data_IF_758379567446
#
_entry.id   IF_758379567446
#
_cell.length_a   1.000
_cell.length_b   1.000
_cell.length_c   1.000
_cell.angle_alpha   90.00
_cell.angle_beta   90.00
_cell.angle_gamma   90.00
#
_symmetry.space_group_name_H-M   'P 1'
#
loop_
_entity.id
_entity.type
_entity.pdbx_description
1 polymer ?
#
# COMPACT_ATOMS: atom_id res chain seq x y z
N UNK A 1 18.73 7.75 -41.91
CA UNK A 1 18.86 6.05 -41.13
C UNK A 1 17.76 6.47 -39.82
N UNK A 2 16.80 5.85 -39.72
CA UNK A 2 15.99 6.30 -38.76
C UNK A 2 15.50 5.19 -38.41
N UNK A 3 15.78 4.50 -37.05
CA UNK A 3 15.46 3.18 -36.86
C UNK A 3 14.18 2.87 -35.72
N UNK A 4 12.81 2.88 -36.22
CA UNK A 4 12.06 2.37 -35.79
C UNK A 4 12.26 1.74 -34.67
N UNK A 5 11.68 2.08 -33.77
CA UNK A 5 11.62 0.58 -32.63
C UNK A 5 10.36 0.24 -32.28
N UNK A 6 10.03 -0.53 -32.82
CA UNK A 6 8.51 -1.27 -32.72
C UNK A 6 8.66 -1.84 -31.58
N UNK A 7 7.95 -1.75 -29.97
CA UNK A 7 6.99 -1.78 -29.35
C UNK A 7 6.59 -2.82 -29.64
N UNK A 8 6.83 -4.46 -29.89
CA UNK A 8 5.51 -5.21 -29.85
C UNK A 8 5.10 -5.27 -28.42
N UNK A 9 3.69 -4.57 -28.23
CA UNK A 9 2.62 -5.23 -27.46
C UNK A 9 2.02 -6.57 -27.14
N UNK A 10 3.02 -7.34 -26.90
CA UNK A 10 2.18 -8.94 -26.29
C UNK A 10 1.19 -8.78 -25.56
N UNK A 11 0.01 -9.74 -26.25
CA UNK A 11 -1.31 -9.60 -25.67
C UNK A 11 -0.90 -11.12 -24.80
N UNK A 12 -2.01 -10.85 -23.88
CA UNK A 12 -2.47 -12.15 -23.10
C UNK A 12 -2.17 -13.12 -23.37
N UNK A 13 -3.21 -13.27 -25.03
CA UNK A 13 -3.06 -14.54 -25.81
C UNK A 13 -1.34 -15.06 -26.10
N UNK A 14 -0.84 -13.69 -26.34
CA UNK A 14 0.48 -14.74 -26.69
C UNK A 14 1.58 -14.92 -25.70
N UNK A 15 1.43 -14.87 -24.86
CA UNK A 15 1.59 -15.29 -23.12
C UNK A 15 1.09 -16.50 -22.56
N UNK A 16 0.20 -17.11 -23.26
CA UNK A 16 -0.65 -18.13 -22.97
C UNK A 16 -0.29 -19.17 -24.25
N UNK A 17 0.39 -18.59 -25.48
CA UNK A 17 0.80 -19.59 -26.01
C UNK A 17 2.61 -19.74 -26.15
N UNK A 18 2.65 -18.96 -25.33
CA UNK A 18 4.41 -19.39 -25.00
C UNK A 18 4.60 -20.28 -24.03
N UNK A 19 3.54 -20.52 -23.58
CA UNK A 19 3.75 -21.75 -22.52
C UNK A 19 3.27 -23.05 -22.74
N UNK A 20 2.96 -22.88 -24.31
CA UNK A 20 2.26 -24.45 -24.91
C UNK A 20 3.61 -24.87 -25.37
N UNK A 21 5.09 -24.08 -25.72
CA UNK A 21 5.99 -24.78 -26.16
C UNK A 21 7.50 -25.23 -25.35
N UNK A 22 7.33 -24.31 -24.57
CA UNK A 22 8.02 -25.01 -23.66
C UNK A 22 7.92 -25.99 -22.28
N UNK A 23 8.16 -26.81 -23.11
CA UNK A 23 8.02 -28.56 -21.95
C UNK A 23 9.21 -28.66 -20.59
N UNK A 24 9.01 -27.40 -20.21
CA UNK A 24 10.93 -27.48 -19.26
C UNK A 24 10.00 -27.10 -17.40
N UNK A 25 9.24 -26.59 -17.49
CA UNK A 25 8.03 -25.74 -16.23
C UNK A 25 7.65 -26.76 -15.64
N UNK A 26 7.49 -27.21 -14.12
CA UNK A 26 7.00 -27.84 -13.16
C UNK A 26 5.76 -27.39 -13.56
N UNK A 27 4.87 -28.51 -13.41
CA UNK A 27 3.62 -28.53 -13.59
C UNK A 27 2.84 -27.19 -13.12
N UNK A 28 2.25 -26.34 -13.84
CA UNK A 28 1.07 -25.15 -13.23
C UNK A 28 0.77 -25.87 -11.77
N UNK A 29 0.36 -25.06 -10.64
CA UNK A 29 -0.30 -24.89 -9.45
C UNK A 29 -1.55 -24.49 -9.93
N UNK A 30 -2.27 -24.96 -9.35
CA UNK A 30 -4.04 -24.90 -9.87
C UNK A 30 -4.21 -23.49 -10.87
N UNK A 31 -4.29 -23.19 -11.89
CA UNK A 31 -4.64 -22.17 -12.35
C UNK A 31 -5.25 -21.34 -11.46
N UNK A 32 -5.98 -21.47 -10.82
CA UNK A 32 -7.12 -20.38 -10.07
C UNK A 32 -6.35 -20.10 -8.57
N UNK A 33 -5.33 -20.64 -8.18
CA UNK A 33 -4.27 -20.27 -6.80
C UNK A 33 -3.67 -18.97 -7.71
N UNK A 34 -2.70 -19.27 -8.51
CA UNK A 34 -1.99 -18.26 -9.76
C UNK A 34 -2.70 -17.03 -10.10
N UNK A 35 -3.75 -17.61 -10.68
CA UNK A 35 -4.88 -16.10 -11.33
C UNK A 35 -5.60 -15.44 -10.02
N UNK A 36 -5.79 -15.80 -8.81
CA UNK A 36 -6.14 -15.04 -7.77
C UNK A 36 -4.97 -14.36 -7.30
N UNK A 37 -3.40 -14.91 -7.08
CA UNK A 37 -2.38 -13.80 -6.79
C UNK A 37 -1.75 -12.56 -7.95
N UNK A 38 -2.60 -13.11 -9.18
CA UNK A 38 -2.30 -12.20 -10.30
C UNK A 38 -3.12 -11.10 -10.47
N UNK A 39 -4.88 -11.49 -10.04
CA UNK A 39 -5.89 -10.33 -10.42
C UNK A 39 -5.27 -9.45 -8.68
N UNK A 40 -5.30 -9.99 -7.82
CA UNK A 40 -5.03 -9.33 -6.29
C UNK A 40 -3.69 -7.88 -7.10
N UNK A 41 -2.58 -8.80 -7.48
CA UNK A 41 -1.02 -7.68 -7.47
C UNK A 41 -1.57 -6.77 -8.83
N UNK A 42 -2.59 -7.15 -9.89
CA UNK A 42 -3.08 -6.26 -10.69
C UNK A 42 -4.27 -5.41 -10.03
N UNK A 43 -5.01 -5.70 -9.23
CA UNK A 43 -6.08 -4.81 -8.78
C UNK A 43 -5.38 -3.86 -7.73
N UNK A 44 -4.21 -4.43 -7.08
CA UNK A 44 -3.53 -3.17 -5.42
C UNK A 44 -3.20 -2.50 -7.25
N UNK A 45 -2.28 -2.68 -7.79
CA UNK A 45 -1.30 -1.43 -8.77
C UNK A 45 -2.72 -0.81 -9.32
N UNK A 46 -4.01 -0.94 -9.59
CA UNK A 46 -4.77 -0.27 -9.91
C UNK A 46 -5.37 0.73 -8.96
N UNK A 47 -5.67 0.22 -7.86
CA UNK A 47 -5.98 1.24 -6.69
C UNK A 47 -4.89 2.14 -6.36
N UNK A 48 -3.69 1.58 -6.45
CA UNK A 48 -2.52 2.47 -5.97
C UNK A 48 -2.50 3.81 -6.53
N UNK A 49 -2.61 3.50 -8.26
CA UNK A 49 -2.54 4.55 -9.10
C UNK A 49 -4.05 5.50 -9.38
N UNK A 50 -4.77 5.08 -8.70
CA UNK A 50 -6.31 6.02 -8.40
C UNK A 50 -5.98 6.18 -7.00
N UNK A 51 -5.73 6.04 -5.97
CA UNK A 51 -5.36 7.14 -4.67
C UNK A 51 -4.20 7.62 -4.79
N UNK A 52 -2.95 7.48 -5.74
CA UNK A 52 -1.95 8.58 -6.16
C UNK A 52 -2.41 9.66 -6.62
N UNK A 53 -3.46 9.52 -7.60
CA UNK A 53 -3.49 10.70 -7.81
C UNK A 53 -4.96 12.03 -7.31
N UNK A 54 -5.50 10.72 -6.50
CA UNK A 54 -6.53 11.32 -5.69
C UNK A 54 -5.51 12.43 -4.56
N UNK A 55 -4.67 11.74 -3.92
CA UNK A 55 -3.68 11.98 -2.69
C UNK A 55 -2.50 13.07 -3.09
N UNK A 56 -2.31 13.30 -4.22
CA UNK A 56 -0.64 14.06 -5.02
C UNK A 56 -0.84 15.41 -4.73
N UNK A 57 -2.77 16.21 -5.31
CA UNK A 57 -3.19 17.47 -4.30
C UNK A 57 -2.42 17.76 -3.12
N UNK A 58 -2.56 17.08 -2.14
CA UNK A 58 -2.12 17.38 -0.81
C UNK A 58 -0.88 17.24 -0.51
N UNK A 59 -0.23 16.83 -1.17
CA UNK A 59 1.22 16.27 -0.93
C UNK A 59 1.58 14.76 -0.04
N UNK A 60 0.65 14.09 0.15
CA UNK A 60 -0.05 12.90 0.74
C UNK A 60 0.72 11.89 -0.27
N UNK A 61 1.21 10.55 0.15
CA UNK A 61 1.21 9.28 -0.26
C UNK A 61 0.67 8.33 0.79
N UNK A 62 0.35 7.07 -0.26
CA UNK A 62 -0.67 5.96 0.38
C UNK A 62 0.25 6.10 2.31
N UNK A 63 1.23 5.52 1.84
CA UNK A 63 2.04 5.85 3.39
C UNK A 63 2.14 6.48 3.84
N UNK A 64 2.11 8.05 3.90
CA UNK A 64 2.30 8.68 4.71
C UNK A 64 0.51 8.90 5.13
N UNK A 65 -0.37 8.50 4.56
CA UNK A 65 -1.51 8.70 5.17
C UNK A 65 -1.86 7.42 5.99
N UNK A 66 -1.63 6.45 6.04
CA UNK A 66 -1.09 5.34 6.83
C UNK A 66 -0.52 5.73 8.27
N UNK A 67 0.63 6.70 8.14
CA UNK A 67 1.22 7.22 9.37
C UNK A 67 0.43 8.60 9.65
N UNK A 68 -0.06 9.18 9.04
CA UNK A 68 -0.84 10.40 9.72
C UNK A 68 -2.33 9.72 10.52
N UNK A 69 -3.26 9.10 10.05
CA UNK A 69 -4.09 7.68 10.64
C UNK A 69 -3.59 7.30 11.93
N UNK A 70 -2.67 6.70 12.13
CA UNK A 70 -2.20 6.19 13.31
C UNK A 70 -2.03 7.64 14.40
N UNK A 71 -1.18 9.11 13.61
CA UNK A 71 -1.14 9.72 14.52
C UNK A 71 -2.50 10.59 15.27
N UNK A 72 -3.89 10.45 14.53
CA UNK A 72 -5.11 10.85 14.74
C UNK A 72 -5.53 9.45 15.87
N UNK A 73 -5.63 8.98 15.23
CA UNK A 73 -5.94 8.18 16.15
C UNK A 73 -5.02 7.24 17.90
N UNK A 74 -3.95 8.04 17.85
CA UNK A 74 -3.68 8.21 18.95
C UNK A 74 -3.98 9.75 19.86
N UNK A 75 -5.26 10.08 19.86
CA UNK A 75 -5.54 11.74 19.78
C UNK A 75 -4.86 12.47 19.48
N UNK A 76 -3.84 12.06 18.44
CA UNK A 76 -2.64 13.52 18.54
C UNK A 76 -1.78 13.19 19.46
N UNK A 77 -1.05 12.46 20.23
CA UNK A 77 0.01 12.23 20.89
C UNK A 77 1.09 11.70 19.96
N UNK A 78 1.83 11.86 20.45
CA UNK A 78 3.57 11.81 19.43
C UNK A 78 3.49 10.32 19.84
N UNK A 79 3.91 9.76 18.55
CA UNK A 79 4.65 8.17 18.27
C UNK A 79 5.61 7.66 17.86
N UNK A 80 6.75 7.17 18.64
CA UNK A 80 8.32 7.21 18.32
C UNK A 80 8.13 6.41 16.65
N UNK A 81 8.88 6.63 16.13
CA UNK A 81 9.42 6.04 14.58
C UNK A 81 9.49 4.29 14.99
N UNK A 82 10.07 3.71 16.12
CA UNK A 82 10.11 2.67 15.84
C UNK A 82 8.64 1.98 16.55
N UNK A 83 7.53 2.63 17.15
CA UNK A 83 5.71 2.12 17.16
C UNK A 83 5.35 2.31 16.01
N UNK A 84 5.44 3.26 14.91
CA UNK A 84 5.32 3.35 13.88
C UNK A 84 5.86 2.21 12.75
N UNK A 85 6.65 2.11 13.07
CA UNK A 85 7.36 0.67 12.33
C UNK A 85 6.69 -0.63 12.36
N UNK A 86 6.12 -0.72 14.18
CA UNK A 86 6.03 -2.09 14.56
C UNK A 86 4.32 -1.69 14.29
N UNK A 87 3.47 -0.86 13.79
CA UNK A 87 2.21 -0.81 14.01
C UNK A 87 1.99 -1.06 12.42
N UNK A 88 2.50 -0.43 11.38
CA UNK A 88 2.36 -0.89 10.02
C UNK A 88 2.76 -1.68 9.30
N UNK A 89 3.71 -2.59 10.38
CA UNK A 89 4.85 -3.73 10.09
C UNK A 89 5.88 -3.59 8.56
N UNK A 90 6.41 -2.63 8.31
CA UNK A 90 7.54 -1.68 7.83
C UNK A 90 8.58 -1.54 8.56
N UNK A 91 9.85 -1.62 7.63
CA UNK A 91 11.06 -1.23 8.11
C UNK A 91 11.02 -0.35 8.38
N UNK A 92 11.92 0.45 9.50
CA UNK A 92 11.89 1.49 10.14
C UNK A 92 12.48 3.03 8.93
N UNK A 93 13.53 2.43 8.28
CA UNK A 93 13.70 3.29 7.00
C UNK A 93 12.94 3.83 6.12
N UNK A 94 11.79 2.67 5.70
CA UNK A 94 10.58 3.31 5.04
C UNK A 94 9.73 4.49 5.72
N UNK A 95 9.90 3.86 6.88
CA UNK A 95 8.85 4.93 7.67
C UNK A 95 9.74 6.10 7.75
N UNK A 96 10.89 6.37 7.80
CA UNK A 96 11.73 7.02 7.55
C UNK A 96 11.66 8.36 6.26
N UNK A 97 11.77 7.78 5.77
CA UNK A 97 11.89 8.39 4.54
C UNK A 97 10.18 8.67 4.24
N UNK A 98 9.34 8.09 4.31
CA UNK A 98 7.72 8.45 4.46
C UNK A 98 7.79 10.00 5.39
N UNK A 99 8.53 9.49 6.41
CA UNK A 99 8.63 10.50 7.36
C UNK A 99 8.61 12.16 6.83
N UNK A 100 9.97 11.84 5.74
CA UNK A 100 10.64 13.00 5.61
C UNK A 100 10.19 13.77 4.15
N UNK A 101 9.05 13.05 3.80
CA UNK A 101 7.95 13.81 2.78
C UNK A 101 7.06 14.59 3.72
N UNK A 102 6.53 14.16 4.79
CA UNK A 102 5.39 14.51 5.54
C UNK A 102 5.54 16.11 6.02
N UNK A 103 6.76 15.76 6.67
CA UNK A 103 7.94 16.66 7.64
C UNK A 103 8.55 17.77 6.61
N UNK A 104 8.49 17.59 5.26
CA UNK A 104 8.60 19.13 4.25
C UNK A 104 7.77 19.73 4.07
N UNK A 105 6.41 19.07 3.67
CA UNK A 105 5.38 19.23 3.35
C UNK A 105 4.45 19.81 5.10
N UNK A 106 4.97 19.91 5.89
CA UNK A 106 4.36 20.36 7.21
C UNK A 106 3.22 19.59 7.67
N UNK A 107 3.71 18.68 7.47
CA UNK A 107 2.10 17.82 8.10
C UNK A 107 2.30 17.34 9.58
N UNK A 108 3.92 16.69 9.49
CA UNK A 108 4.21 16.12 11.13
C UNK A 108 5.62 17.58 11.45
N UNK A 109 5.96 17.17 12.79
CA UNK A 109 6.91 17.26 13.20
C UNK A 109 7.52 16.42 14.26
N UNK A 110 8.88 15.92 13.85
CA UNK A 110 9.83 15.19 14.54
C UNK A 110 10.97 16.04 15.80
N UNK A 111 10.80 15.27 17.04
CA UNK A 111 11.92 15.75 18.11
C UNK A 111 12.60 14.56 18.67
N UNK A 112 13.54 14.94 19.44
CA UNK A 112 13.61 13.73 20.47
C UNK A 112 13.07 13.47 21.60
N UNK A 113 12.83 12.35 21.81
CA UNK A 113 12.19 12.00 23.17
C UNK A 113 12.57 12.67 24.51
N UNK A 114 12.33 13.82 25.12
CA UNK A 114 13.38 14.38 26.55
C UNK A 114 13.39 13.22 27.78
N UNK A 115 12.33 11.87 27.74
CA UNK A 115 13.08 10.75 28.62
C UNK A 115 13.83 9.30 27.64
N UNK A 116 13.77 9.68 26.42
CA UNK A 116 14.71 8.97 25.68
C UNK A 116 15.70 9.40 24.79
N UNK A 117 16.80 10.18 24.80
CA UNK A 117 17.32 10.49 23.92
C UNK A 117 17.71 9.93 22.51
N UNK A 118 17.53 8.30 22.52
CA UNK A 118 17.85 7.63 21.31
C UNK A 118 16.23 7.80 20.48
N UNK A 119 15.20 8.11 21.45
CA UNK A 119 13.84 7.59 20.26
C UNK A 119 13.49 9.19 19.95
N UNK A 120 12.97 9.08 18.55
CA UNK A 120 12.71 10.26 18.10
C UNK A 120 10.93 9.73 17.79
N UNK A 121 10.23 10.89 18.53
CA UNK A 121 8.61 11.07 18.81
C UNK A 121 8.54 12.06 16.84
N UNK A 122 7.32 11.66 16.99
CA UNK A 122 6.62 12.02 15.95
C UNK A 122 5.15 12.54 16.32
N UNK A 123 4.85 13.95 16.17
CA UNK A 123 3.58 14.19 16.27
C UNK A 123 3.37 15.16 14.97
N UNK A 124 1.65 14.88 15.08
CA UNK A 124 0.88 15.92 13.68
C UNK A 124 0.58 16.89 13.85
N UNK A 125 0.76 17.67 12.92
CA UNK A 125 0.59 19.57 13.13
C UNK A 125 -1.08 19.56 12.57
N UNK A 126 -1.02 20.96 13.11
CA UNK A 126 -2.83 21.38 12.66
C UNK A 126 -2.62 21.07 10.96
N UNK A 127 -2.10 21.65 10.04
CA UNK A 127 -1.83 21.71 9.18
C UNK A 127 -1.97 19.99 8.49
N UNK A 128 -1.28 19.66 9.24
CA UNK A 128 -1.28 17.82 9.30
C UNK A 128 -2.76 17.18 9.52
N UNK A 129 -3.13 17.96 10.72
CA UNK A 129 -4.36 17.26 10.51
C UNK A 129 -5.41 17.57 9.36
N UNK A 130 -5.77 18.93 8.82
CA UNK A 130 -6.52 19.44 7.98
C UNK A 130 -6.41 18.81 6.52
N UNK A 131 -4.59 18.33 6.28
CA UNK A 131 -4.43 17.04 4.88
C UNK A 131 -5.29 15.98 5.27
N UNK A 132 -4.72 15.24 6.92
CA UNK A 132 -5.66 14.21 7.05
C UNK A 132 -7.15 14.16 6.75
N UNK A 133 -7.45 15.33 7.04
CA UNK A 133 -9.15 15.54 6.64
C UNK A 133 -10.02 15.33 5.02
N UNK A 134 -9.12 16.39 4.40
CA UNK A 134 -8.68 15.97 3.01
C UNK A 134 -8.45 15.21 2.21
N UNK A 135 -7.89 14.30 2.93
CA UNK A 135 -7.30 12.96 2.00
C UNK A 135 -7.87 12.11 2.30
N UNK A 136 -9.07 11.98 3.77
CA UNK A 136 -10.27 10.94 3.89
C UNK A 136 -11.12 11.44 3.37
N UNK A 137 -11.33 12.64 2.54
CA UNK A 137 -12.26 12.58 1.87
C UNK A 137 -12.08 12.44 0.35
N UNK A 138 -11.13 12.47 -0.18
CA UNK A 138 -10.57 12.11 -1.37
C UNK A 138 -10.81 10.56 -0.98
N UNK A 139 -10.02 9.67 -0.50
CA UNK A 139 -10.41 8.31 -0.22
C UNK A 139 -11.90 7.85 -0.20
N UNK A 140 -12.58 8.51 0.44
CA UNK A 140 -14.20 8.49 0.16
C UNK A 140 -14.71 8.69 -0.90
N UNK A 141 -14.35 9.60 -1.51
CA UNK A 141 -15.01 9.54 -3.01
C UNK A 141 -14.62 8.23 -4.28
N UNK A 142 -12.74 8.61 -3.48
CA UNK A 142 -12.42 7.22 -4.41
C UNK A 142 -12.85 5.98 -4.16
N UNK A 143 -13.03 5.77 -3.52
CA UNK A 143 -13.84 4.17 -2.93
C UNK A 143 -15.57 4.19 -3.26
N UNK A 144 -16.75 5.16 -3.56
CA UNK A 144 -17.45 5.32 -4.18
C UNK A 144 -17.53 4.74 -5.16
N UNK A 145 -16.57 5.99 -5.88
CA UNK A 145 -16.05 5.67 -7.66
C UNK A 145 -15.84 4.26 -7.55
N UNK A 146 -15.01 3.25 -6.95
CA UNK A 146 -14.22 2.44 -7.86
C UNK A 146 -14.85 0.92 -6.86
N UNK A 147 -15.60 0.96 -5.95
CA UNK A 147 -16.33 0.30 -4.87
C UNK A 147 -16.87 -0.79 -5.91
N UNK A 148 -16.86 -1.96 -5.55
CA UNK A 148 -18.74 -2.41 -5.80
C UNK A 148 -19.95 -2.02 -4.96
N UNK A 149 -20.87 -2.70 -5.51
CA UNK A 149 -22.15 -2.80 -4.13
C UNK A 149 -21.25 -3.59 -2.54
N UNK A 150 -22.15 -2.84 -2.01
CA UNK A 150 -22.05 -3.05 -0.83
C UNK A 150 -21.83 -4.55 -0.17
N UNK A 151 -22.65 -5.35 -1.13
CA UNK A 151 -22.89 -6.84 -0.81
C UNK A 151 -21.68 -7.46 -1.47
N UNK A 152 -21.07 -7.25 -2.45
CA UNK A 152 -19.69 -7.31 -3.01
C UNK A 152 -18.77 -7.29 -2.43
N UNK A 153 -18.53 -5.59 -1.66
CA UNK A 153 -17.34 -5.22 -1.29
C UNK A 153 -17.43 -5.64 0.38
N UNK A 154 -18.55 -6.72 1.20
CA UNK A 154 -18.18 -7.36 1.97
C UNK A 154 -17.82 -8.71 1.75
N UNK A 155 -18.03 -9.39 0.77
CA UNK A 155 -17.66 -10.59 0.31
C UNK A 155 -16.24 -10.40 0.19
N UNK A 156 -15.99 -10.01 -0.54
CA UNK A 156 -14.46 -9.29 -1.09
C UNK A 156 -13.69 -9.34 0.20
N UNK A 157 -14.44 -8.37 1.17
CA UNK A 157 -13.44 -8.54 2.34
C UNK A 157 -13.54 -9.55 3.25
N UNK A 158 -14.17 -10.14 3.70
CA UNK A 158 -14.33 -11.20 4.18
C UNK A 158 -13.30 -12.18 3.30
N UNK A 159 -13.34 -12.34 2.47
CA UNK A 159 -12.47 -13.31 1.12
C UNK A 159 -10.77 -12.53 1.58
N UNK A 160 -10.79 -11.42 1.78
CA UNK A 160 -9.37 -10.43 1.71
C UNK A 160 -8.77 -11.36 3.19
N UNK A 161 -9.76 -10.75 4.16
CA UNK A 161 -9.21 -11.02 5.40
C UNK A 161 -9.38 -12.98 6.11
N UNK A 162 -9.66 -13.62 5.48
CA UNK A 162 -9.44 -15.47 5.64
C UNK A 162 -7.95 -15.44 4.58
N UNK A 163 -7.84 -14.61 3.34
CA UNK A 163 -6.47 -14.69 2.71
C UNK A 163 -5.44 -14.73 3.53
N UNK A 164 -5.39 -12.97 4.19
CA UNK A 164 -4.62 -12.65 5.29
C UNK A 164 -4.05 -13.34 6.40
N UNK A 165 -5.04 -13.46 6.96
CA UNK A 165 -5.07 -15.39 8.07
C UNK A 165 -4.29 -16.15 7.68
N UNK A 166 -4.58 -16.97 6.44
CA UNK A 166 -3.55 -17.54 5.73
C UNK A 166 -2.06 -17.72 5.80
N UNK A 167 -1.79 -16.26 5.43
CA UNK A 167 -0.36 -15.58 5.12
C UNK A 167 0.43 -15.43 6.48
N UNK A 168 -0.55 -15.09 7.81
CA UNK A 168 0.21 -14.87 8.50
C UNK A 168 0.53 -16.44 9.48
N UNK A 169 -0.08 -17.11 8.94
CA UNK A 169 0.93 -18.35 9.78
C UNK A 169 2.03 -18.66 8.98
N UNK A 170 3.10 -19.63 10.11
CA UNK A 170 4.25 -19.66 9.96
C UNK A 170 4.31 -20.84 8.86
N UNK A 171 5.36 -20.39 7.76
CA UNK A 171 5.02 -21.62 6.41
C UNK A 171 5.79 -22.67 7.28
N UNK A 172 5.10 -23.62 7.48
CA UNK A 172 5.79 -25.44 7.70
C UNK A 172 6.38 -25.46 6.73
N UNK A 173 7.61 -25.14 7.13
CA UNK A 173 9.16 -26.48 5.87
C UNK A 173 8.83 -26.22 4.86
N UNK A 174 9.76 -25.01 4.52
CA UNK A 174 10.19 -25.87 3.10
C UNK A 174 12.02 -25.48 3.68
N UNK A 175 12.22 -26.91 3.89
CA UNK A 175 13.52 -27.28 4.02
C UNK A 175 14.65 -27.50 2.58
#
# INVERSE_FOLDING_TARGET
MSGEFHRSRATIAEFGELRARDRILPEPAPATKVDLIYSMMRTQRMLSSQLSKAFTPYGVSWAGYEIMQLLVHSGRDPISILALARHLKRHWTSIAHTLNGLERAGHVTRYQNPDYWREKLVELTDSGYEAWVRVSEALAETADLCSPDDHTALGLLAGLSAFESELRKPSCGVQ
#
